data_IF_290960609677
#
_entry.id   IF_290960609677
#
_cell.length_a   1.000
_cell.length_b   1.000
_cell.length_c   1.000
_cell.angle_alpha   90.00
_cell.angle_beta   90.00
_cell.angle_gamma   90.00
#
_symmetry.space_group_name_H-M   'P 1'
#
loop_
_entity.id
_entity.type
_entity.pdbx_description
1 polymer ?
#
# COMPACT_ATOMS: atom_id res chain seq x y z
N UNK A 1 -23.32 54.11 -5.61
CA UNK A 1 -21.99 53.24 -6.51
C UNK A 1 -22.15 51.81 -6.18
N UNK A 2 -23.38 51.03 -6.34
CA UNK A 2 -23.37 48.92 -6.30
C UNK A 2 -22.12 49.03 -7.46
N UNK A 3 -20.93 48.38 -6.91
CA UNK A 3 -20.87 47.78 -7.93
C UNK A 3 -21.09 45.70 -7.70
N UNK A 4 -21.88 45.66 -8.58
CA UNK A 4 -22.36 44.61 -9.66
C UNK A 4 -21.35 43.82 -9.38
N UNK A 5 -21.35 42.36 -8.88
CA UNK A 5 -19.95 41.77 -8.66
C UNK A 5 -21.01 40.43 -9.48
N UNK A 6 -20.62 40.27 -10.62
CA UNK A 6 -20.62 38.98 -11.82
C UNK A 6 -19.94 37.74 -10.70
N UNK A 7 -21.13 37.27 -10.61
CA UNK A 7 -20.27 35.61 -9.91
C UNK A 7 -19.75 34.69 -11.38
N UNK A 8 -18.80 34.67 -11.63
CA UNK A 8 -18.27 33.39 -12.92
C UNK A 8 -18.18 32.32 -12.58
N UNK A 9 -19.31 31.37 -13.67
CA UNK A 9 -18.89 29.72 -12.99
C UNK A 9 -17.41 29.60 -12.65
N UNK A 10 -17.28 28.62 -11.72
CA UNK A 10 -16.03 28.33 -11.62
C UNK A 10 -16.50 26.52 -11.18
N UNK A 11 -15.25 26.27 -11.73
CA UNK A 11 -15.52 24.71 -11.38
C UNK A 11 -14.09 24.24 -10.67
N UNK A 12 -14.49 23.80 -9.36
CA UNK A 12 -13.57 23.29 -7.90
C UNK A 12 -13.18 21.88 -8.20
N UNK A 13 -11.83 22.18 -8.62
CA UNK A 13 -10.83 20.62 -9.04
C UNK A 13 -10.03 20.36 -8.00
N UNK A 14 -10.83 19.35 -7.09
CA UNK A 14 -9.62 18.56 -5.82
C UNK A 14 -8.63 18.50 -6.65
N UNK A 15 -7.09 18.43 -6.43
CA UNK A 15 -5.53 18.29 -6.64
C UNK A 15 -5.72 16.85 -5.66
N UNK A 16 -6.31 15.95 -5.45
CA UNK A 16 -5.88 14.57 -4.53
C UNK A 16 -5.14 13.89 -5.63
N UNK A 17 -4.38 12.69 -4.82
CA UNK A 17 -3.28 11.85 -5.72
C UNK A 17 -4.44 11.13 -6.48
N UNK A 18 -3.90 10.79 -7.37
CA UNK A 18 -4.65 9.67 -8.35
C UNK A 18 -3.77 9.27 -8.73
N UNK A 19 -4.13 7.40 -8.16
CA UNK A 19 -3.46 6.32 -8.77
C UNK A 19 -4.37 5.72 -10.02
N UNK A 20 -3.67 5.10 -10.51
CA UNK A 20 -4.49 4.39 -12.13
C UNK A 20 -3.58 3.20 -12.32
N UNK A 21 -4.53 2.30 -12.51
CA UNK A 21 -3.79 0.82 -12.35
C UNK A 21 -3.90 -0.01 -13.42
N UNK A 22 -3.02 -0.25 -14.21
CA UNK A 22 -3.51 -1.28 -15.51
C UNK A 22 -2.78 -2.28 -15.51
N UNK A 23 -3.85 -3.63 -15.57
CA UNK A 23 -3.55 -4.85 -14.68
C UNK A 23 -2.89 -5.75 -16.31
N UNK A 24 -1.77 -6.34 -16.23
CA UNK A 24 -0.75 -7.20 -17.35
C UNK A 24 -0.99 -8.17 -17.20
N UNK A 25 -1.49 -9.02 -18.30
CA UNK A 25 -1.73 -10.42 -18.30
C UNK A 25 -0.63 -11.16 -18.16
N UNK A 26 -0.27 -12.30 -17.77
CA UNK A 26 0.61 -13.27 -17.97
C UNK A 26 -0.01 -14.75 -17.28
N UNK A 27 1.26 -15.32 -17.86
CA UNK A 27 1.22 -17.08 -17.78
C UNK A 27 2.06 -17.49 -16.61
N UNK A 28 1.83 -18.37 -15.64
CA UNK A 28 2.61 -19.14 -14.69
C UNK A 28 3.25 -20.32 -15.32
N UNK A 29 4.32 -20.14 -15.95
CA UNK A 29 5.20 -21.46 -16.37
C UNK A 29 5.29 -22.77 -15.53
N UNK A 30 6.16 -22.42 -14.62
CA UNK A 30 6.12 -23.64 -13.53
C UNK A 30 5.79 -23.06 -12.37
N UNK A 31 6.76 -24.38 -11.72
CA UNK A 31 6.71 -24.58 -10.01
C UNK A 31 8.18 -24.99 -9.46
N UNK A 32 9.14 -24.97 -9.37
CA UNK A 32 10.10 -25.45 -8.67
C UNK A 32 10.44 -25.51 -7.21
N UNK A 33 10.93 -26.35 -6.56
CA UNK A 33 11.87 -26.56 -5.19
C UNK A 33 13.42 -26.78 -4.92
N UNK A 34 13.80 -25.53 -4.38
CA UNK A 34 15.56 -25.88 -4.35
C UNK A 34 15.74 -25.46 -3.23
N UNK A 35 16.66 -26.44 -2.19
CA UNK A 35 17.12 -26.10 -0.84
C UNK A 35 16.04 -25.85 0.11
N UNK A 36 15.05 -25.96 0.13
CA UNK A 36 13.91 -25.29 1.01
C UNK A 36 13.08 -23.80 0.16
N UNK A 37 13.45 -23.01 -0.48
CA UNK A 37 13.16 -22.23 -1.66
C UNK A 37 12.31 -23.08 -2.82
N UNK A 38 11.06 -22.31 -2.74
CA UNK A 38 9.74 -22.37 -3.73
C UNK A 38 9.77 -21.44 -4.52
N UNK A 39 10.36 -21.70 -6.03
CA UNK A 39 10.00 -20.72 -6.86
C UNK A 39 9.03 -20.76 -7.69
N UNK A 40 8.08 -19.70 -8.02
CA UNK A 40 7.10 -19.67 -8.86
C UNK A 40 7.59 -18.74 -10.37
N UNK A 41 7.89 -19.10 -11.18
CA UNK A 41 8.21 -18.23 -12.43
C UNK A 41 6.65 -17.79 -13.92
N UNK A 42 6.85 -16.77 -13.85
CA UNK A 42 5.88 -15.95 -14.63
C UNK A 42 6.26 -15.40 -15.90
N UNK A 43 5.28 -15.80 -17.18
CA UNK A 43 6.08 -14.89 -18.55
C UNK A 43 4.59 -14.21 -18.76
N UNK A 44 4.88 -12.75 -19.31
CA UNK A 44 4.14 -12.14 -19.24
C UNK A 44 3.49 -11.66 -20.95
N UNK A 45 2.11 -11.87 -20.87
CA UNK A 45 1.60 -11.92 -22.46
C UNK A 45 2.24 -11.02 -23.92
N UNK A 46 2.49 -9.80 -23.01
CA UNK A 46 2.90 -8.78 -23.73
C UNK A 46 3.98 -8.36 -22.59
N UNK A 47 5.08 -7.80 -23.25
CA UNK A 47 6.24 -7.08 -22.50
C UNK A 47 6.33 -5.62 -22.12
N UNK A 48 5.20 -5.42 -21.21
CA UNK A 48 4.96 -4.32 -20.40
C UNK A 48 5.86 -3.66 -19.24
N UNK A 49 5.82 -2.37 -18.95
CA UNK A 49 6.54 -2.53 -17.74
C UNK A 49 5.64 -2.31 -16.40
N UNK A 50 6.18 -3.15 -15.71
CA UNK A 50 5.36 -3.71 -14.45
C UNK A 50 6.10 -3.02 -12.78
N UNK A 51 5.32 -2.53 -11.79
CA UNK A 51 5.86 -2.47 -10.50
C UNK A 51 4.98 -3.20 -9.61
N UNK A 52 4.48 -3.71 -9.62
CA UNK A 52 3.69 -4.56 -8.36
C UNK A 52 2.97 -6.09 -9.28
N UNK A 53 3.24 -6.83 -7.97
CA UNK A 53 3.04 -7.91 -7.89
C UNK A 53 2.19 -8.53 -6.61
N UNK A 54 0.75 -8.97 -6.90
CA UNK A 54 -0.15 -9.16 -5.68
C UNK A 54 0.21 -10.40 -5.82
N UNK A 55 -0.10 -11.25 -4.56
CA UNK A 55 0.36 -12.80 -4.18
C UNK A 55 -1.00 -13.24 -3.33
N UNK A 56 -1.74 -14.11 -3.51
CA UNK A 56 -2.75 -15.01 -2.67
C UNK A 56 -2.32 -16.53 -2.29
N UNK A 57 -2.18 -16.23 -1.25
CA UNK A 57 -1.95 -17.73 -0.88
C UNK A 57 -3.14 -18.65 0.18
N UNK A 58 -3.27 -19.98 0.46
CA UNK A 58 -4.31 -20.91 0.99
C UNK A 58 -3.85 -20.53 1.98
N UNK A 59 -2.70 -20.84 2.40
CA UNK A 59 -2.04 -20.63 4.33
C UNK A 59 -2.44 -18.93 4.50
N UNK A 60 -3.10 -19.61 5.89
CA UNK A 60 -3.31 -18.34 6.50
C UNK A 60 -1.46 -17.89 8.07
N UNK A 61 -1.45 -17.09 8.20
CA UNK A 61 -0.61 -16.89 9.53
C UNK A 61 0.87 -17.08 9.46
N UNK A 62 1.51 -16.78 8.16
CA UNK A 62 2.94 -16.58 7.78
C UNK A 62 3.21 -15.48 8.05
N UNK A 63 4.91 -15.59 8.00
CA UNK A 63 5.65 -14.34 8.04
C UNK A 63 6.99 -15.22 6.46
N UNK A 64 6.93 -15.20 5.44
CA UNK A 64 8.44 -15.32 4.65
C UNK A 64 8.52 -14.50 4.07
N UNK A 65 9.97 -14.19 3.70
CA UNK A 65 11.43 -13.69 3.00
C UNK A 65 10.61 -14.34 1.53
N UNK A 66 10.63 -13.11 0.88
CA UNK A 66 10.89 -13.03 -0.95
C UNK A 66 12.06 -12.66 -1.77
N UNK A 67 11.92 -13.46 -2.59
CA UNK A 67 13.07 -12.28 -3.56
C UNK A 67 12.44 -12.68 -5.25
N UNK A 68 12.47 -11.67 -5.78
CA UNK A 68 11.52 -11.30 -7.16
C UNK A 68 13.09 -10.79 -7.74
N UNK A 69 13.09 -11.63 -9.26
CA UNK A 69 13.68 -11.38 -9.87
C UNK A 69 13.35 -11.54 -11.37
N UNK A 70 14.13 -10.79 -12.36
CA UNK A 70 13.41 -10.44 -13.75
C UNK A 70 14.49 -10.99 -14.81
N UNK A 71 13.82 -11.91 -16.29
CA UNK A 71 14.56 -12.05 -17.38
C UNK A 71 14.38 -11.99 -18.17
N UNK A 72 14.82 -11.99 -19.28
CA UNK A 72 14.44 -11.45 -20.82
C UNK A 72 14.49 -12.83 -21.69
N UNK A 73 15.51 -13.77 -21.34
CA UNK A 73 15.48 -15.05 -21.60
C UNK A 73 15.65 -16.43 -20.76
N UNK A 74 15.20 -16.36 -19.74
CA UNK A 74 14.12 -17.68 -18.63
C UNK A 74 15.69 -17.89 -18.09
N UNK A 75 17.06 -17.44 -18.32
CA UNK A 75 18.22 -18.29 -18.34
C UNK A 75 18.94 -17.23 -17.30
N UNK A 76 19.27 -16.16 -17.72
CA UNK A 76 19.87 -14.88 -17.11
C UNK A 76 19.04 -14.03 -15.90
N UNK A 77 19.44 -14.36 -14.57
CA UNK A 77 18.51 -13.81 -13.92
C UNK A 77 19.22 -12.25 -13.02
N UNK A 78 18.07 -11.19 -13.08
CA UNK A 78 18.73 -10.39 -12.25
C UNK A 78 17.71 -9.75 -10.91
N UNK A 79 17.95 -9.23 -9.99
CA UNK A 79 17.54 -9.29 -8.81
C UNK A 79 16.74 -7.94 -9.01
N UNK A 80 15.17 -7.72 -8.63
CA UNK A 80 14.73 -6.94 -8.37
C UNK A 80 13.90 -6.66 -6.99
N UNK A 81 13.66 -7.46 -6.44
CA UNK A 81 13.50 -7.64 -4.89
C UNK A 81 14.63 -8.48 -4.25
N UNK A 82 14.87 -8.16 -3.23
CA UNK A 82 15.92 -9.28 -1.96
C UNK A 82 14.92 -9.34 -0.90
N UNK A 83 15.01 -10.46 -0.25
CA UNK A 83 14.35 -10.37 1.10
C UNK A 83 13.33 -9.42 1.83
N UNK A 84 12.60 -9.20 0.48
CA UNK A 84 11.29 -8.45 0.54
C UNK A 84 10.03 -9.63 1.86
N UNK A 85 9.25 -8.64 2.88
CA UNK A 85 9.02 -9.72 3.80
C UNK A 85 7.38 -9.54 3.27
N UNK A 86 6.71 -10.53 2.81
CA UNK A 86 5.37 -10.85 3.23
C UNK A 86 4.64 -11.63 4.44
N UNK A 87 3.53 -11.09 4.77
CA UNK A 87 3.16 -11.55 5.77
C UNK A 87 1.60 -11.68 5.65
N UNK A 88 1.11 -12.59 6.63
CA UNK A 88 -0.53 -12.88 6.56
C UNK A 88 -0.71 -13.52 8.05
N UNK A 89 -1.83 -12.21 8.67
CA UNK A 89 -2.10 -12.67 10.72
C UNK A 89 -3.70 -12.28 10.57
N UNK A 90 -4.19 -13.67 10.85
CA UNK A 90 -5.64 -13.89 11.39
C UNK A 90 -5.67 -13.89 12.23
N UNK A 91 -6.68 -13.94 13.15
CA UNK A 91 -7.15 -14.20 14.72
C UNK A 91 -8.83 -13.60 14.21
N UNK A 92 -8.92 -13.93 15.97
CA UNK A 92 -10.51 -13.39 16.23
C UNK A 92 -10.68 -11.45 16.46
N UNK A 93 -9.29 -11.03 15.98
CA UNK A 93 -9.05 -9.39 16.39
C UNK A 93 -8.32 -8.74 15.00
N UNK A 94 -8.11 -9.37 14.41
CA UNK A 94 -6.86 -9.18 13.44
C UNK A 94 -7.51 -9.80 11.83
N UNK A 95 -7.08 -9.15 10.99
CA UNK A 95 -7.29 -10.24 9.13
C UNK A 95 -6.65 -9.03 8.90
N UNK A 96 -5.19 -9.40 8.59
CA UNK A 96 -4.37 -8.24 7.56
C UNK A 96 -3.27 -9.46 6.76
N UNK A 97 -3.33 -9.08 5.43
CA UNK A 97 -2.47 -9.49 4.40
C UNK A 97 -1.63 -8.28 4.09
N UNK A 98 -0.17 -8.69 4.08
CA UNK A 98 0.72 -7.95 3.55
C UNK A 98 1.42 -8.88 2.28
N UNK A 99 0.70 -9.14 1.24
CA UNK A 99 1.26 -9.61 -0.01
C UNK A 99 1.46 -9.49 -1.04
N UNK A 100 1.62 -8.11 -1.22
CA UNK A 100 2.08 -6.90 -2.46
C UNK A 100 3.53 -6.96 -2.08
N UNK A 101 4.00 -6.99 -3.33
CA UNK A 101 5.37 -6.61 -3.90
C UNK A 101 5.27 -5.60 -4.98
N UNK A 102 6.06 -4.51 -4.35
CA UNK A 102 6.14 -3.16 -4.61
C UNK A 102 7.45 -2.86 -5.07
N UNK A 103 7.80 -2.46 -6.36
CA UNK A 103 9.49 -2.29 -6.74
C UNK A 103 8.98 -0.87 -7.86
N UNK A 104 10.59 -0.57 -8.07
CA UNK A 104 10.57 0.33 -9.48
C UNK A 104 10.36 -0.33 -10.27
N UNK A 105 9.92 0.42 -11.51
CA UNK A 105 9.51 -0.09 -12.99
C UNK A 105 10.63 -0.63 -13.62
N UNK A 106 10.15 -2.00 -13.94
CA UNK A 106 10.37 -3.28 -14.27
C UNK A 106 9.89 -3.71 -15.44
N UNK A 107 10.58 -3.97 -16.79
CA UNK A 107 10.70 -4.48 -17.62
C UNK A 107 11.49 -5.53 -18.30
N UNK A 108 10.68 -7.13 -17.89
CA UNK A 108 11.38 -7.99 -18.65
C UNK A 108 10.10 -8.80 -18.64
N UNK A 109 10.46 -10.06 -19.94
CA UNK A 109 9.69 -10.73 -19.92
C UNK A 109 9.05 -12.15 -19.50
N UNK A 110 10.03 -12.50 -18.62
CA UNK A 110 9.91 -13.37 -17.33
C UNK A 110 10.07 -12.53 -16.09
N UNK A 111 9.35 -12.96 -15.26
CA UNK A 111 9.36 -13.11 -13.45
C UNK A 111 9.57 -14.28 -12.63
N UNK A 112 10.82 -14.17 -11.96
CA UNK A 112 10.74 -15.47 -10.92
C UNK A 112 10.50 -15.25 -9.45
N UNK A 113 9.36 -15.54 -8.44
CA UNK A 113 9.25 -14.97 -7.37
C UNK A 113 9.82 -16.58 -6.53
N UNK A 114 11.05 -16.07 -5.45
CA UNK A 114 11.61 -17.06 -4.41
C UNK A 114 11.22 -17.20 -3.45
N UNK A 115 10.30 -18.22 -2.47
CA UNK A 115 9.78 -18.06 -1.26
C UNK A 115 10.44 -18.88 -0.41
N UNK A 116 11.45 -18.35 0.83
CA UNK A 116 11.39 -18.91 1.69
C UNK A 116 10.66 -19.50 2.28
N UNK A 117 10.40 -20.36 2.51
CA UNK A 117 9.01 -20.89 3.92
C UNK A 117 9.36 -22.87 4.05
N UNK A 118 8.91 -23.13 5.41
CA UNK A 118 8.83 -24.27 6.05
C UNK A 118 7.69 -25.25 5.53
N UNK A 119 6.88 -24.96 4.29
CA UNK A 119 6.35 -25.77 4.24
C UNK A 119 5.88 -25.33 2.64
N UNK A 120 5.91 -26.02 1.74
CA UNK A 120 5.71 -24.90 0.15
C UNK A 120 4.03 -24.19 0.13
N UNK A 121 4.15 -23.31 -0.12
CA UNK A 121 3.06 -21.64 -0.36
C UNK A 121 2.39 -22.63 -1.50
N UNK A 122 1.13 -22.42 -1.02
CA UNK A 122 0.32 -22.56 -2.07
C UNK A 122 -0.79 -21.59 -2.62
N UNK A 123 -0.10 -20.92 -4.15
CA UNK A 123 -0.19 -20.13 -4.76
C UNK A 123 -1.83 -20.16 -5.28
N UNK A 124 -2.85 -19.48 -4.68
CA UNK A 124 -4.23 -19.51 -5.32
C UNK A 124 -4.52 -18.33 -6.55
N UNK A 125 -3.73 -17.60 -6.39
CA UNK A 125 -4.24 -16.15 -7.39
C UNK A 125 -2.79 -15.21 -7.18
N UNK A 126 -2.20 -14.35 -8.31
CA UNK A 126 -1.52 -13.62 -8.70
C UNK A 126 -1.84 -12.66 -10.03
N UNK A 127 -1.81 -11.19 -9.24
CA UNK A 127 -2.12 -10.39 -10.32
C UNK A 127 -0.57 -9.65 -10.61
N UNK A 128 -0.36 -9.22 -11.59
CA UNK A 128 0.81 -8.25 -12.16
C UNK A 128 0.13 -6.70 -12.60
N UNK A 129 0.50 -5.67 -12.02
CA UNK A 129 -0.44 -4.42 -12.29
C UNK A 129 1.34 -3.39 -12.57
N UNK A 130 0.73 -2.37 -13.37
CA UNK A 130 1.47 -1.49 -13.79
C UNK A 130 0.71 -0.42 -12.80
N UNK A 131 1.48 0.77 -11.70
CA UNK A 131 0.84 1.70 -11.04
C UNK A 131 1.27 2.65 -11.36
N UNK A 132 0.24 3.58 -11.59
CA UNK A 132 0.76 5.22 -12.24
C UNK A 132 0.25 6.04 -10.94
N UNK A 133 1.16 7.19 -10.26
CA UNK A 133 0.59 8.00 -9.42
C UNK A 133 1.03 9.37 -9.47
N UNK A 134 -0.17 9.78 -10.08
CA UNK A 134 0.21 10.92 -10.42
C UNK A 134 -0.19 12.12 -8.76
N UNK A 135 0.60 12.51 -8.45
CA UNK A 135 0.81 13.40 -7.09
C UNK A 135 0.12 14.74 -6.69
N UNK A 136 -0.97 14.56 -5.65
CA UNK A 136 -2.21 15.54 -5.73
C UNK A 136 -0.91 16.69 -4.96
N UNK A 137 -1.62 18.20 -4.59
CA UNK A 137 -1.41 19.26 -4.16
C UNK A 137 -1.49 19.46 -3.07
N UNK A 138 -0.90 19.28 -1.97
CA UNK A 138 -1.38 19.95 -0.45
C UNK A 138 -0.68 20.67 -0.25
N UNK A 139 -1.41 21.54 1.11
CA UNK A 139 -1.16 22.63 1.17
C UNK A 139 -1.27 22.77 2.62
N UNK A 140 -0.12 22.81 3.68
CA UNK A 140 0.22 22.30 4.88
C UNK A 140 -0.95 23.06 6.25
N UNK A 141 -1.80 22.72 6.87
CA UNK A 141 -2.29 23.28 7.59
C UNK A 141 -2.07 23.62 8.88
N UNK A 142 -1.52 24.27 9.27
CA UNK A 142 -1.02 24.51 10.77
C UNK A 142 -1.99 24.06 11.49
N UNK A 143 -1.68 23.40 13.15
CA UNK A 143 -2.86 23.26 14.01
C UNK A 143 -2.56 24.53 15.12
N UNK A 144 -3.43 25.02 15.85
CA UNK A 144 -2.92 25.91 17.21
C UNK A 144 -2.83 24.98 18.51
N UNK A 145 -3.60 24.03 18.65
CA UNK A 145 -3.48 22.82 19.87
C UNK A 145 -2.81 21.68 19.45
N UNK A 146 -1.96 21.02 19.98
CA UNK A 146 -2.01 19.29 19.73
C UNK A 146 -1.68 19.05 21.40
N UNK A 147 -2.85 17.58 21.63
CA UNK A 147 -2.65 17.19 22.99
C UNK A 147 -2.36 15.45 22.64
N UNK A 148 -1.54 14.95 23.26
CA UNK A 148 -1.51 13.38 22.83
C UNK A 148 -1.63 12.73 24.59
N UNK A 149 -2.65 11.76 24.51
CA UNK A 149 -3.21 11.09 25.67
C UNK A 149 -3.16 9.55 25.39
N UNK A 150 -1.94 8.81 26.31
CA UNK A 150 -1.81 7.50 26.45
C UNK A 150 -3.06 6.68 27.62
N UNK A 151 -3.92 5.80 27.51
CA UNK A 151 -4.47 5.30 28.16
C UNK A 151 -4.13 3.63 28.05
N UNK A 152 -3.33 3.32 28.87
CA UNK A 152 -2.61 2.64 29.56
C UNK A 152 -3.76 1.36 29.76
N UNK A 153 -5.30 1.41 29.79
CA UNK A 153 -6.08 0.04 30.77
C UNK A 153 -6.53 -0.06 29.44
N UNK A 154 -6.94 1.09 28.42
CA UNK A 154 -7.36 0.48 27.01
C UNK A 154 -6.64 0.66 26.17
N UNK A 155 -5.11 0.96 25.99
CA UNK A 155 -4.10 0.85 24.97
C UNK A 155 -4.21 1.72 23.69
N UNK A 156 -5.18 2.41 24.06
CA UNK A 156 -5.18 3.21 23.36
C UNK A 156 -4.72 4.83 23.13
N UNK A 157 -4.17 5.55 21.88
CA UNK A 157 -3.64 6.79 22.22
C UNK A 157 -4.43 7.31 21.64
N UNK A 158 -4.76 9.13 22.18
CA UNK A 158 -5.73 9.63 21.30
C UNK A 158 -4.34 11.45 21.33
N UNK A 159 -4.78 11.53 19.99
CA UNK A 159 -4.41 12.48 19.47
C UNK A 159 -5.24 13.91 18.85
N UNK A 160 -5.40 14.98 19.63
CA UNK A 160 -5.86 15.77 19.63
C UNK A 160 -5.32 17.51 18.88
N UNK A 161 -5.89 17.32 17.86
CA UNK A 161 -5.21 18.37 17.14
C UNK A 161 -6.44 19.34 16.95
N UNK A 162 -6.45 20.96 17.48
CA UNK A 162 -7.28 22.10 17.17
C UNK A 162 -6.79 23.10 16.00
N UNK A 163 -7.32 23.27 15.70
CA UNK A 163 -7.50 24.55 14.30
C UNK A 163 -8.03 26.13 14.96
N UNK A 164 -7.49 26.80 14.41
CA UNK A 164 -7.87 28.29 14.85
C UNK A 164 -9.08 28.75 14.09
N UNK A 165 -9.56 28.14 13.26
CA UNK A 165 -10.67 28.30 12.26
C UNK A 165 -10.97 27.09 11.84
N UNK A 166 -12.16 26.70 11.68
CA UNK A 166 -12.89 25.51 10.73
C UNK A 166 -12.24 25.73 9.60
N UNK A 167 -11.32 24.40 9.09
CA UNK A 167 -10.61 24.16 7.83
C UNK A 167 -11.17 22.94 7.39
N UNK A 168 -11.25 22.88 6.24
CA UNK A 168 -11.65 21.21 5.22
C UNK A 168 -10.19 20.57 5.42
N UNK A 169 -9.92 19.49 5.93
CA UNK A 169 -8.43 18.48 6.43
C UNK A 169 -9.12 17.14 5.34
N UNK A 170 -8.13 16.94 3.74
CA UNK A 170 -8.49 16.07 3.13
C UNK A 170 -7.23 15.13 3.31
N UNK A 171 -6.24 15.37 4.13
CA UNK A 171 -5.02 14.34 4.35
C UNK A 171 -4.42 14.65 5.57
N UNK A 172 -4.16 13.38 6.19
CA UNK A 172 -3.23 13.58 7.41
C UNK A 172 -2.18 12.84 7.49
N UNK A 173 -1.19 13.16 7.64
CA UNK A 173 0.36 12.73 7.38
C UNK A 173 0.79 12.71 9.33
N UNK A 174 1.01 11.39 10.03
CA UNK A 174 1.06 10.91 10.96
C UNK A 174 2.82 9.96 11.13
N UNK A 175 3.54 10.75 12.13
CA UNK A 175 4.91 10.33 11.62
C UNK A 175 4.85 9.35 13.01
N UNK A 176 5.19 7.89 12.90
CA UNK A 176 5.45 7.33 14.03
C UNK A 176 6.70 6.64 13.88
N UNK A 177 7.65 6.94 15.27
CA UNK A 177 8.87 6.69 15.71
C UNK A 177 8.60 5.28 16.18
N UNK A 178 9.47 4.02 15.60
CA UNK A 178 9.22 2.68 16.20
C UNK A 178 10.73 2.25 15.75
N UNK A 179 11.29 1.07 16.30
CA UNK A 179 12.08 0.04 16.17
C UNK A 179 11.94 -1.07 15.28
N UNK A 180 10.48 -1.13 15.40
CA UNK A 180 9.98 -2.28 14.72
C UNK A 180 8.43 -2.03 14.06
N UNK A 181 8.47 -3.60 13.24
CA UNK A 181 7.40 -3.18 12.29
C UNK A 181 5.78 -3.11 13.67
N UNK A 182 5.17 -2.36 13.14
CA UNK A 182 3.81 -2.07 14.39
C UNK A 182 2.61 -2.26 13.32
N UNK A 183 1.33 -2.84 13.82
CA UNK A 183 0.15 -2.61 12.88
C UNK A 183 -0.90 -2.29 14.14
N UNK A 184 -1.32 -0.97 13.61
CA UNK A 184 -2.66 -0.35 14.61
C UNK A 184 -3.51 0.47 14.06
N UNK A 185 -5.28 0.05 13.92
CA UNK A 185 -6.02 0.59 13.55
C UNK A 185 -6.10 1.68 14.07
N UNK A 186 -6.54 3.11 13.17
CA UNK A 186 -6.74 4.40 13.53
C UNK A 186 -8.29 4.57 13.25
N UNK A 187 -8.88 5.58 14.65
CA UNK A 187 -10.39 6.10 14.34
C UNK A 187 -9.87 7.34 14.24
N UNK A 188 -10.69 8.55 12.80
CA UNK A 188 -10.83 9.49 13.48
C UNK A 188 -12.38 10.26 12.83
N UNK A 189 -11.87 11.25 13.96
CA UNK A 189 -13.29 11.93 14.62
C UNK A 189 -13.10 13.72 14.32
N UNK A 190 -14.23 14.21 14.42
CA UNK A 190 -14.14 16.04 14.39
C UNK A 190 -15.11 16.01 15.23
N UNK A 191 -15.23 17.53 15.84
CA UNK A 191 -16.15 17.72 16.54
C UNK A 191 -16.71 18.81 15.75
N UNK A 192 -18.09 18.72 15.37
CA UNK A 192 -18.70 20.04 15.12
C UNK A 192 -19.60 20.64 16.10
N UNK A 193 -19.71 22.24 16.14
CA UNK A 193 -20.79 23.22 16.81
C UNK A 193 -22.29 22.16 16.64
N UNK A 194 -22.64 21.49 17.64
CA UNK A 194 -24.23 21.27 17.31
C UNK A 194 -24.85 22.19 17.45
N UNK A 195 -25.28 23.43 17.40
CA UNK A 195 -26.39 24.16 17.40
C UNK A 195 -27.70 23.78 18.18
N UNK A 196 -27.53 24.10 19.65
CA UNK A 196 -28.83 23.30 20.10
C UNK A 196 -30.26 24.38 19.43
N UNK A 197 -30.72 24.09 18.91
CA UNK A 197 -32.11 24.42 18.61
C UNK A 197 -33.08 24.62 19.59
#
# INVERSE_FOLDING_TARGET
>A
NGKDTIEIPYLLKQRANQVSLTEIPFKQLNKSTLGGVYYYTFELTEVNPINQISLDFKQENFDWKVNLEGSNDNQSWFNILKDYRILSIKNNETDYKFTKLSFPDSKYQFYRIAIKANAQPTLTNTKTTKTDTVKGIYNEVKYQTYDLKNDTKTKETTIEVGFKNAVPVSYLKLNAQSDFDFYRPIRIEYVTDSIKT
#
